data_IF_080408422395
#
_entry.id   IF_080408422395
#
_cell.length_a   1.000
_cell.length_b   1.000
_cell.length_c   1.000
_cell.angle_alpha   90.00
_cell.angle_beta   90.00
_cell.angle_gamma   90.00
#
_symmetry.space_group_name_H-M   'P 1'
#
loop_
_entity.id
_entity.type
_entity.pdbx_description
1 polymer ?
#
# COMPACT_ATOMS: atom_id res chain seq x y z
N UNK A 1 -11.57 -0.78 14.24
CA UNK A 1 -10.27 -0.11 14.85
C UNK A 1 -8.65 -1.23 14.18
N UNK A 2 -7.99 -0.50 13.21
CA UNK A 2 -6.94 -1.04 12.40
C UNK A 2 -5.62 -1.27 13.64
N UNK A 3 -5.56 -2.93 13.82
CA UNK A 3 -4.20 -3.22 14.93
C UNK A 3 -3.37 -1.98 15.75
N UNK A 4 -2.90 -2.35 16.87
CA UNK A 4 -1.29 -1.49 16.95
C UNK A 4 -0.57 -2.27 16.74
N UNK A 5 -0.36 -3.58 16.42
CA UNK A 5 0.14 -4.58 15.82
C UNK A 5 1.03 -3.98 14.49
N UNK A 6 0.34 -3.53 13.81
CA UNK A 6 0.33 -2.68 12.29
C UNK A 6 0.93 -1.66 12.46
N UNK A 7 1.01 -0.72 13.24
CA UNK A 7 1.58 0.41 13.58
C UNK A 7 3.18 0.06 13.59
N UNK A 8 3.36 -0.92 14.57
CA UNK A 8 5.02 -1.01 15.21
C UNK A 8 5.27 -1.89 14.54
N UNK A 9 4.97 -2.41 12.88
CA UNK A 9 5.61 -3.17 11.94
C UNK A 9 5.91 -2.21 10.32
N UNK A 10 4.98 -1.17 10.40
CA UNK A 10 5.27 0.03 9.65
C UNK A 10 6.48 1.00 10.44
N UNK A 11 6.41 1.15 11.57
CA UNK A 11 8.04 1.71 12.32
C UNK A 11 8.77 0.73 11.82
N UNK A 12 8.86 -0.30 12.48
CA UNK A 12 10.44 -1.12 11.96
C UNK A 12 10.40 -1.13 10.26
N UNK A 13 9.68 -1.37 9.46
CA UNK A 13 9.98 -0.58 8.00
C UNK A 13 10.89 0.60 8.25
N UNK A 14 10.16 1.56 8.71
CA UNK A 14 11.16 2.79 8.74
C UNK A 14 12.77 3.06 9.65
N UNK A 15 12.81 2.26 10.41
CA UNK A 15 13.80 1.73 11.08
C UNK A 15 14.46 1.15 10.24
N UNK A 16 14.12 -0.05 9.45
CA UNK A 16 15.10 -0.66 8.43
C UNK A 16 15.26 -0.14 7.42
N UNK A 17 14.61 1.37 6.84
CA UNK A 17 14.91 2.11 5.81
C UNK A 17 16.41 2.50 6.08
N UNK A 18 16.41 3.06 7.54
CA UNK A 18 17.58 3.64 7.76
C UNK A 18 19.06 3.21 7.63
N UNK A 19 19.02 1.83 7.71
CA UNK A 19 19.71 0.80 8.02
C UNK A 19 20.20 0.36 6.83
N UNK A 20 19.91 0.42 5.52
CA UNK A 20 19.81 0.35 4.03
C UNK A 20 20.57 0.88 3.46
N UNK A 21 21.40 0.27 2.32
CA UNK A 21 22.00 1.20 1.40
C UNK A 21 21.11 1.57 0.48
N UNK A 22 19.90 2.21 0.61
CA UNK A 22 19.51 2.53 -0.64
C UNK A 22 19.84 3.90 -1.65
N UNK A 23 19.75 4.17 -3.00
CA UNK A 23 19.92 4.90 -4.04
C UNK A 23 19.40 6.29 -3.13
N UNK A 24 20.40 7.56 -3.28
CA UNK A 24 19.79 8.55 -2.34
C UNK A 24 18.39 9.12 -3.43
N UNK A 25 18.49 8.73 -4.35
CA UNK A 25 17.59 9.69 -5.35
C UNK A 25 16.08 8.68 -4.82
N UNK A 26 15.75 7.64 -4.16
CA UNK A 26 14.64 6.73 -3.86
C UNK A 26 14.56 6.57 -2.68
N UNK A 27 15.72 7.28 -1.52
CA UNK A 27 15.79 7.19 -0.17
C UNK A 27 14.56 8.21 0.62
N UNK A 28 14.34 9.88 -0.15
CA UNK A 28 13.63 10.42 0.61
C UNK A 28 12.10 9.68 0.05
N UNK A 29 11.95 9.30 -1.16
CA UNK A 29 10.69 8.90 -1.73
C UNK A 29 10.73 7.82 -1.14
N UNK A 30 11.07 6.72 -0.82
CA UNK A 30 10.70 5.44 0.60
C UNK A 30 10.51 5.75 1.91
N UNK A 31 11.12 6.61 2.28
CA UNK A 31 11.26 7.10 3.68
C UNK A 31 9.74 8.36 3.58
N UNK A 32 9.28 8.96 2.38
CA UNK A 32 7.83 9.57 2.61
C UNK A 32 7.04 8.47 2.38
N UNK A 33 6.94 7.56 1.42
CA UNK A 33 5.99 6.23 1.24
C UNK A 33 5.58 5.81 2.85
N UNK A 34 6.43 5.72 3.58
CA UNK A 34 6.44 4.77 4.81
C UNK A 34 5.56 5.97 5.77
N UNK A 35 6.02 6.93 5.71
CA UNK A 35 5.46 8.06 6.68
C UNK A 35 3.86 8.40 6.27
N UNK A 36 4.01 8.07 4.83
CA UNK A 36 2.71 8.62 4.53
C UNK A 36 1.65 7.10 4.93
N UNK A 37 2.35 6.08 4.85
CA UNK A 37 1.54 4.90 4.97
C UNK A 37 1.27 4.78 6.83
N UNK A 38 2.20 5.40 7.34
CA UNK A 38 1.90 5.63 9.04
C UNK A 38 0.56 6.57 9.12
N UNK A 39 0.37 7.78 8.23
CA UNK A 39 -0.09 8.56 8.43
C UNK A 39 -1.80 8.52 7.77
N UNK A 40 -1.85 7.12 6.83
CA UNK A 40 -3.25 6.57 6.85
C UNK A 40 -3.40 5.60 7.50
N UNK A 41 -2.65 4.65 8.22
CA UNK A 41 -2.94 3.88 9.37
C UNK A 41 -3.39 4.80 10.53
N UNK A 42 -3.05 5.64 10.97
CA UNK A 42 -3.22 6.75 12.27
C UNK A 42 -4.69 7.36 11.52
N UNK A 43 -5.14 7.90 10.51
CA UNK A 43 -6.48 7.67 10.07
C UNK A 43 -7.24 6.67 9.83
N UNK A 44 -6.72 5.33 10.00
CA UNK A 44 -7.94 4.30 9.93
C UNK A 44 -8.10 4.26 8.76
N UNK A 45 -7.65 5.03 7.15
CA UNK A 45 -7.22 4.26 5.80
C UNK A 45 -6.77 3.47 5.22
N UNK A 46 -6.04 3.22 6.05
CA UNK A 46 -4.84 2.26 5.74
C UNK A 46 -5.89 1.03 4.89
N UNK A 47 -5.44 0.56 3.72
CA UNK A 47 -6.16 -0.45 2.94
C UNK A 47 -5.04 -1.43 2.68
N UNK A 48 -5.46 -2.79 2.11
CA UNK A 48 -4.45 -3.56 1.05
C UNK A 48 -3.96 -3.17 0.10
N UNK A 49 -4.83 -2.60 -0.51
CA UNK A 49 -4.70 -1.75 -1.92
C UNK A 49 -3.42 -0.27 -1.71
N UNK A 50 -3.59 -0.08 -0.93
CA UNK A 50 -3.06 0.92 -0.73
C UNK A 50 -1.33 0.56 -0.42
N UNK A 51 -0.94 -0.36 0.32
CA UNK A 51 0.49 -0.58 0.38
C UNK A 51 0.60 -1.62 -0.40
N UNK A 52 -0.01 -2.35 -1.43
CA UNK A 52 0.28 -2.64 -3.03
C UNK A 52 0.94 -1.76 -3.77
N UNK A 53 0.12 -0.53 -3.39
CA UNK A 53 0.46 0.17 -4.79
C UNK A 53 1.62 0.94 -4.72
N UNK A 54 1.76 1.06 -3.15
CA UNK A 54 3.12 2.04 -2.89
C UNK A 54 4.24 1.04 -3.21
N UNK A 55 4.09 -0.75 -2.52
CA UNK A 55 5.42 -1.40 -2.63
C UNK A 55 5.74 -1.32 -4.36
N UNK A 56 4.22 -1.51 -5.25
CA UNK A 56 4.86 -1.63 -6.62
C UNK A 56 5.86 -0.23 -6.96
N UNK A 57 5.72 1.02 -6.54
CA UNK A 57 6.37 1.81 -7.10
C UNK A 57 8.09 1.65 -6.69
N UNK A 58 8.22 0.36 -5.98
CA UNK A 58 9.84 0.20 -5.70
C UNK A 58 10.23 -1.81 -5.77
N UNK A 59 9.03 -1.91 -6.81
CA UNK A 59 9.31 -3.91 -6.76
C UNK A 59 10.84 -3.72 -8.25
N UNK A 60 11.08 -2.79 -8.62
CA UNK A 60 12.49 -3.29 -9.65
C UNK A 60 13.62 -2.99 -8.71
N UNK A 61 13.93 -2.43 -7.23
CA UNK A 61 14.39 -1.54 -6.42
C UNK A 61 14.82 -3.05 -5.44
N UNK A 62 16.16 -3.78 -5.72
CA UNK A 62 16.55 -4.87 -5.10
C UNK A 62 17.05 -4.66 -3.81
N UNK A 63 17.57 -3.60 -3.60
CA UNK A 63 18.21 -2.85 -1.93
C UNK A 63 16.51 -2.38 -1.05
N UNK A 64 15.59 -2.60 -1.40
CA UNK A 64 14.92 -2.39 -1.13
C UNK A 64 13.55 -4.05 -0.51
N UNK A 65 13.91 -4.86 -0.77
CA UNK A 65 13.38 -6.34 -0.93
C UNK A 65 13.36 -6.25 0.65
N UNK A 66 14.25 -6.09 1.27
CA UNK A 66 13.84 -6.23 2.96
C UNK A 66 12.99 -5.16 3.70
N UNK A 67 12.49 -4.34 3.26
CA UNK A 67 11.51 -3.38 3.71
C UNK A 67 10.25 -3.73 3.05
N UNK A 68 10.19 -4.04 1.89
CA UNK A 68 8.81 -4.19 0.77
C UNK A 68 8.31 -6.15 1.26
N UNK A 69 9.37 -6.77 1.71
CA UNK A 69 8.66 -8.06 2.40
C UNK A 69 7.88 -7.96 3.38
N UNK A 70 8.58 -7.38 4.34
CA UNK A 70 7.45 -6.98 5.50
C UNK A 70 5.99 -6.15 5.37
N UNK A 71 6.17 -5.45 4.52
CA UNK A 71 5.03 -4.44 3.83
C UNK A 71 4.00 -5.51 3.15
N UNK A 72 4.56 -6.22 2.41
CA UNK A 72 3.41 -7.03 1.96
C UNK A 72 2.88 -8.53 2.40
N UNK A 73 3.41 -8.67 3.77
CA UNK A 73 2.81 -9.50 4.92
C UNK A 73 1.73 -8.81 5.48
N UNK A 74 1.93 -7.30 5.96
CA UNK A 74 1.01 -6.61 6.47
C UNK A 74 -0.22 -6.23 5.30
N UNK A 75 -0.17 -5.97 4.29
CA UNK A 75 -0.95 -6.54 3.68
C UNK A 75 -1.62 -7.66 3.02
N UNK A 76 -1.25 -8.80 3.29
CA UNK A 76 -1.92 -10.20 3.39
C UNK A 76 -2.79 -10.27 4.51
N UNK A 77 -2.09 -9.92 5.64
CA UNK A 77 -2.81 -10.09 6.80
C UNK A 77 -3.90 -8.73 6.86
N UNK A 78 -3.76 -7.85 5.78
CA UNK A 78 -5.30 -7.04 6.11
C UNK A 78 -6.05 -7.46 5.20
N UNK A 79 -5.38 -8.07 4.08
CA UNK A 79 -7.08 -8.76 3.51
C UNK A 79 -7.67 -9.69 3.85
N UNK A 80 -6.95 -10.70 4.52
CA UNK A 80 -7.35 -11.68 5.21
C UNK A 80 -8.42 -10.79 6.73
N UNK A 81 -7.73 -10.06 6.86
CA UNK A 81 -9.18 -9.62 8.02
C UNK A 81 -10.13 -8.51 7.74
N UNK A 82 -9.72 -7.77 6.59
CA UNK A 82 -10.98 -7.22 6.15
C UNK A 82 -12.26 -8.28 5.00
N UNK A 83 -11.64 -9.89 5.13
CA UNK A 83 -12.69 -10.71 4.48
C UNK A 83 -12.33 -10.43 3.00
N UNK A 84 -11.36 -10.28 2.53
CA UNK A 84 -11.02 -10.02 0.46
C UNK A 84 -10.44 -11.53 0.44
N UNK A 85 -11.48 -12.21 -0.20
CA UNK A 85 -11.54 -13.23 -0.70
C UNK A 85 -10.44 -12.54 -2.37
N UNK A 86 -9.24 -13.22 -2.80
CA UNK A 86 -8.84 -12.79 -3.67
C UNK A 86 -9.72 -11.69 -4.88
N UNK A 87 -8.98 -10.70 -5.56
CA UNK A 87 -9.85 -10.22 -6.61
C UNK A 87 -9.35 -10.94 -7.34
N UNK A 88 -10.55 -12.42 -7.69
CA UNK A 88 -10.81 -12.94 -9.04
C UNK A 88 -10.24 -11.52 -10.45
N UNK A 89 -9.13 -12.64 -10.80
CA UNK A 89 -9.05 -11.59 -12.24
C UNK A 89 -10.54 -11.28 -12.86
N UNK A 90 -11.57 -11.22 -12.62
CA UNK A 90 -12.87 -10.48 -13.59
C UNK A 90 -11.94 -9.83 -14.82
N UNK A 91 -11.90 -10.65 -16.16
CA UNK A 91 -11.42 -10.26 -17.52
C UNK A 91 -12.36 -10.29 -18.19
N UNK A 92 -13.53 -9.59 -17.12
CA UNK A 92 -14.66 -8.09 -18.07
C UNK A 92 -14.33 -6.80 -17.67
N UNK A 93 -14.54 -6.17 -18.74
CA UNK A 93 -14.16 -4.63 -18.80
C UNK A 93 -15.00 -3.73 -17.90
N UNK A 94 -14.53 -3.38 -17.16
CA UNK A 94 -15.42 -2.31 -16.15
C UNK A 94 -15.72 -1.07 -16.79
N UNK A 95 -17.49 -1.14 -16.87
CA UNK A 95 -18.58 -0.16 -16.89
C UNK A 95 -17.92 0.76 -16.89
N UNK A 96 -17.91 1.98 -17.65
CA UNK A 96 -17.77 3.41 -18.40
C UNK A 96 -19.32 3.48 -18.47
N UNK A 97 -20.30 3.22 -17.27
CA UNK A 97 -21.42 4.04 -17.75
C UNK A 97 -21.45 5.32 -17.44
N UNK A 98 -20.86 6.19 -18.46
CA UNK A 98 -21.18 7.70 -18.30
C UNK A 98 -22.81 7.77 -18.30
N UNK A 99 -23.81 8.35 -17.30
CA UNK A 99 -24.78 9.11 -17.29
C UNK A 99 -24.52 10.44 -17.47
N UNK A 100 -24.61 10.93 -18.81
CA UNK A 100 -24.72 12.06 -19.63
C UNK A 100 -26.72 11.90 -20.01
N UNK A 101 -27.61 11.99 -18.63
CA UNK A 101 -28.87 12.48 -19.08
C UNK A 101 -28.80 13.94 -19.73
N UNK A 102 -29.20 13.82 -20.72
CA UNK A 102 -30.16 15.08 -21.30
C UNK A 102 -31.31 15.31 -21.39
N UNK A 103 -31.59 16.00 -20.54
CA UNK A 103 -32.78 16.99 -19.96
C UNK A 103 -33.46 17.10 -21.45
N UNK A 104 -34.82 15.78 -22.08
CA UNK A 104 -35.49 16.55 -22.68
C UNK A 104 -36.39 17.89 -22.48
N UNK A 105 -36.08 19.14 -23.08
CA UNK A 105 -37.12 20.00 -23.24
C UNK A 105 -38.86 19.63 -24.03
#
# INVERSE_FOLDING_TARGET
MQSPDIRARLEHCQSLLGTIAVPAELDDLASDLIAHLLQLHDANRLTPAFLLLGMKAFEEVEALAPVLAPLAEIASAQAQAEGHREPKEFSGRPWVVSRYDPLQA
#
